data_IF_458067378983
#
_entry.id   IF_458067378983
#
_cell.length_a   1.000
_cell.length_b   1.000
_cell.length_c   1.000
_cell.angle_alpha   90.00
_cell.angle_beta   90.00
_cell.angle_gamma   90.00
#
_symmetry.space_group_name_H-M   'P 1'
#
loop_
_entity.id
_entity.type
_entity.pdbx_description
1 polymer ?
#
# COMPACT_ATOMS: atom_id res chain seq x y z
N UNK A 1 0.76 -20.65 -8.24
CA UNK A 1 1.95 -19.47 -8.16
C UNK A 1 1.43 -18.38 -8.05
N UNK A 2 2.04 -17.51 -7.40
CA UNK A 2 1.75 -15.92 -7.13
C UNK A 2 2.05 -15.01 -8.10
N UNK A 3 0.66 -14.29 -8.75
CA UNK A 3 0.83 -13.32 -9.68
C UNK A 3 0.52 -11.69 -9.30
N UNK A 4 0.28 -11.61 -8.00
CA UNK A 4 -0.49 -10.52 -7.75
C UNK A 4 -0.49 -9.79 -6.11
N UNK A 5 1.15 -9.84 -5.92
CA UNK A 5 1.85 -9.11 -5.00
C UNK A 5 1.24 -7.44 -4.48
N UNK A 6 0.62 -7.23 -3.03
CA UNK A 6 0.72 -5.57 -3.11
C UNK A 6 1.15 -6.27 -1.96
N UNK A 7 2.29 -4.66 -1.48
CA UNK A 7 2.57 -4.78 -0.54
C UNK A 7 2.23 -3.19 0.31
N UNK A 8 1.62 -2.95 1.15
CA UNK A 8 1.21 -2.63 2.50
C UNK A 8 1.27 -2.79 3.58
N UNK A 9 0.68 -1.30 4.48
CA UNK A 9 0.70 -1.92 6.27
C UNK A 9 -0.71 -2.03 6.30
N UNK A 10 -1.14 -3.12 6.69
CA UNK A 10 -2.38 -3.79 6.60
C UNK A 10 -3.21 -3.16 7.74
N UNK A 11 -2.37 -3.64 8.80
CA UNK A 11 -2.68 -2.91 10.16
C UNK A 11 -2.04 -2.28 11.08
N UNK A 12 -1.57 -0.74 10.53
CA UNK A 12 -0.77 -0.34 10.69
C UNK A 12 -0.18 -0.26 11.52
N UNK A 13 1.04 -0.93 11.60
CA UNK A 13 1.61 -0.95 12.51
C UNK A 13 3.19 -0.68 12.20
N UNK A 14 3.05 0.04 11.40
CA UNK A 14 4.50 0.82 10.30
C UNK A 14 5.35 -0.73 9.85
N UNK A 15 5.15 -1.54 9.72
CA UNK A 15 5.79 -2.81 9.09
C UNK A 15 4.87 -2.73 7.63
N UNK A 16 5.53 -3.15 6.68
CA UNK A 16 5.27 -3.21 5.50
C UNK A 16 4.54 -5.01 5.20
N UNK A 17 3.40 -4.99 4.80
CA UNK A 17 2.74 -6.58 5.16
C UNK A 17 2.96 -6.96 3.73
N UNK A 18 2.38 -8.18 3.53
CA UNK A 18 2.08 -8.75 1.99
C UNK A 18 0.86 -9.48 1.78
N UNK A 19 0.30 -9.06 0.91
CA UNK A 19 -0.91 -10.20 0.29
C UNK A 19 -0.84 -10.07 -0.89
N UNK A 20 -1.14 -11.92 -1.63
CA UNK A 20 -0.56 -12.35 -2.34
C UNK A 20 -1.87 -13.22 -3.27
N UNK A 21 -2.00 -12.68 -4.43
CA UNK A 21 -3.29 -13.53 -5.10
C UNK A 21 -2.47 -14.74 -6.21
N UNK A 22 -3.39 -15.60 -5.70
CA UNK A 22 -2.48 -16.86 -6.47
C UNK A 22 -3.46 -17.74 -7.57
N UNK A 23 -3.21 -18.77 -8.10
CA UNK A 23 -3.52 -19.19 -9.40
C UNK A 23 -2.52 -19.68 -10.33
N UNK A 24 -3.31 -20.95 -10.40
CA UNK A 24 -2.11 -22.23 -11.06
C UNK A 24 -2.15 -21.47 -12.87
N UNK A 25 -1.05 -21.43 -13.94
CA UNK A 25 -0.78 -21.04 -15.23
C UNK A 25 -1.45 -21.75 -15.95
N UNK A 26 -2.43 -22.50 -15.84
CA UNK A 26 -2.83 -23.35 -16.69
C UNK A 26 -4.27 -24.09 -16.41
N UNK A 27 -5.19 -24.03 -16.86
CA UNK A 27 -6.39 -24.89 -16.02
C UNK A 27 -6.23 -26.03 -16.05
N UNK A 28 -5.53 -26.99 -17.01
CA UNK A 28 -5.48 -28.40 -16.95
C UNK A 28 -4.09 -28.44 -15.87
N UNK A 29 -4.42 -28.18 -14.71
CA UNK A 29 -3.95 -28.23 -13.09
C UNK A 29 -5.01 -28.67 -12.80
N UNK A 30 -6.16 -28.90 -13.21
CA UNK A 30 -7.46 -29.29 -12.14
C UNK A 30 -7.36 -31.11 -12.53
N UNK A 31 -6.87 -31.20 -13.81
CA UNK A 31 -6.80 -32.92 -14.00
C UNK A 31 -5.91 -33.26 -13.54
N UNK A 32 -4.14 -32.74 -12.75
CA UNK A 32 -3.45 -33.50 -12.09
C UNK A 32 -3.83 -33.82 -10.70
N UNK A 33 -3.84 -35.52 -10.62
CA UNK A 33 -3.96 -36.11 -8.81
C UNK A 33 -2.80 -34.78 -7.90
N UNK A 34 -3.29 -34.23 -6.82
CA UNK A 34 -2.41 -34.06 -5.89
C UNK A 34 -2.24 -31.86 -6.11
N UNK A 35 -2.70 -32.15 -7.39
CA UNK A 35 -2.19 -30.33 -7.56
C UNK A 35 -3.18 -29.61 -7.07
N UNK A 36 -2.99 -28.69 -5.98
CA UNK A 36 -4.02 -27.73 -5.82
C UNK A 36 -4.77 -27.25 -7.00
N UNK A 37 -5.09 -27.46 -8.15
CA UNK A 37 -5.93 -27.01 -9.13
C UNK A 37 -5.50 -25.33 -9.89
N UNK A 38 -6.40 -25.33 -10.84
CA UNK A 38 -6.31 -24.02 -11.43
C UNK A 38 -6.60 -22.59 -10.44
N UNK A 39 -7.44 -22.46 -9.84
CA UNK A 39 -8.24 -21.62 -9.00
C UNK A 39 -7.64 -22.04 -7.52
N UNK A 40 -6.60 -21.20 -7.15
CA UNK A 40 -6.08 -21.00 -5.42
C UNK A 40 -6.52 -20.00 -4.37
N UNK A 41 -6.30 -20.17 -3.59
CA UNK A 41 -6.87 -19.15 -2.52
C UNK A 41 -5.45 -18.52 -2.65
N UNK A 42 -5.97 -16.69 -1.76
CA UNK A 42 -4.99 -15.73 -1.57
C UNK A 42 -4.45 -15.96 -0.61
N UNK A 43 -3.28 -15.29 -0.23
CA UNK A 43 -2.56 -15.44 1.14
C UNK A 43 -2.26 -14.05 1.69
N UNK A 44 -2.25 -13.84 3.11
CA UNK A 44 -1.77 -12.50 3.94
C UNK A 44 -0.58 -12.97 4.60
N UNK A 45 0.55 -12.26 4.51
CA UNK A 45 1.65 -12.50 5.40
C UNK A 45 1.84 -10.83 6.23
N UNK A 46 1.65 -10.90 7.33
CA UNK A 46 2.21 -9.84 8.44
C UNK A 46 3.64 -9.57 8.52
N UNK A 47 4.01 -8.58 9.17
CA UNK A 47 5.68 -8.51 9.21
C UNK A 47 5.63 -8.28 9.87
N UNK A 48 6.37 -9.01 11.17
CA UNK A 48 7.09 -8.62 12.48
C UNK A 48 7.52 -7.37 12.68
N UNK A 49 7.73 -6.59 11.91
CA UNK A 49 8.73 -5.43 11.80
C UNK A 49 10.07 -5.76 11.88
N UNK A 50 10.78 -6.75 11.86
CA UNK A 50 12.40 -7.53 12.07
C UNK A 50 12.67 -8.45 11.07
N UNK A 51 11.38 -8.20 9.74
CA UNK A 51 11.69 -8.37 8.48
C UNK A 51 11.38 -10.36 8.36
N UNK A 52 10.86 -10.65 9.61
CA UNK A 52 9.87 -12.25 9.61
C UNK A 52 8.49 -11.42 9.01
N UNK A 53 8.36 -12.58 8.60
CA UNK A 53 6.48 -12.77 8.03
C UNK A 53 5.72 -13.90 8.70
N UNK A 54 4.87 -13.70 8.84
CA UNK A 54 3.55 -14.63 10.16
C UNK A 54 2.10 -14.62 8.45
N UNK A 55 2.52 -16.04 8.22
CA UNK A 55 1.29 -16.51 7.50
C UNK A 55 0.01 -16.09 8.32
N UNK A 56 -0.99 -15.49 7.76
CA UNK A 56 -2.17 -15.04 9.12
C UNK A 56 -3.56 -15.55 7.76
N UNK A 57 -3.33 -16.18 6.81
CA UNK A 57 -4.28 -16.51 6.08
C UNK A 57 -5.61 -16.74 6.45
N UNK A 58 -5.22 -18.18 7.89
CA UNK A 58 -6.36 -18.81 8.21
C UNK A 58 -6.73 -18.23 9.30
N UNK A 59 -6.50 -16.77 9.86
CA UNK A 59 -7.14 -16.03 10.90
C UNK A 59 -7.53 -14.70 10.36
N UNK A 60 -7.89 -14.62 9.12
CA UNK A 60 -8.77 -13.39 8.61
C UNK A 60 -9.79 -14.16 7.87
N UNK A 61 -10.72 -13.32 7.60
CA UNK A 61 -12.33 -13.65 6.96
C UNK A 61 -12.44 -15.15 6.13
N UNK A 62 -13.48 -15.12 5.52
CA UNK A 62 -13.59 -16.51 4.70
C UNK A 62 -13.04 -15.74 3.47
N UNK A 63 -12.64 -14.25 3.18
CA UNK A 63 -12.71 -13.80 1.22
C UNK A 63 -11.13 -14.62 1.16
N UNK A 64 -10.35 -14.88 1.79
CA UNK A 64 -8.88 -15.51 1.44
C UNK A 64 -9.00 -16.63 1.23
N UNK A 65 -9.81 -17.16 1.49
CA UNK A 65 -10.14 -18.74 1.07
C UNK A 65 -10.65 -19.27 -0.48
N UNK A 66 -11.78 -17.99 -0.52
CA UNK A 66 -12.23 -17.94 -2.15
C UNK A 66 -11.25 -18.27 -2.99
N UNK A 67 -11.36 -19.60 -3.66
CA UNK A 67 -10.54 -19.92 -4.82
C UNK A 67 -10.71 -19.16 -6.32
N UNK A 68 -9.65 -18.05 -6.46
CA UNK A 68 -9.42 -17.83 -7.72
C UNK A 68 -8.74 -17.89 -8.61
N UNK A 69 -8.60 -17.61 -10.26
CA UNK A 69 -7.10 -17.31 -10.69
C UNK A 69 -6.79 -15.79 -10.89
N UNK A 70 -6.40 -15.55 -9.26
CA UNK A 70 -5.78 -13.93 -9.45
C UNK A 70 -4.97 -13.49 -10.30
N UNK A 71 -4.72 -12.51 -11.11
CA UNK A 71 -3.82 -12.29 -11.52
C UNK A 71 -3.14 -10.72 -11.30
N UNK A 72 -4.52 -9.76 -11.06
CA UNK A 72 -4.12 -8.62 -10.27
C UNK A 72 -4.96 -8.26 -9.35
N UNK A 73 -3.96 -7.37 -8.25
CA UNK A 73 -4.62 -6.57 -7.23
C UNK A 73 -4.77 -5.35 -7.19
N UNK A 74 -5.22 -4.31 -6.72
CA UNK A 74 -5.56 -3.12 -6.29
C UNK A 74 -6.12 -3.29 -4.82
N UNK A 75 -5.41 -1.72 -3.94
CA UNK A 75 -5.89 -1.59 -2.33
C UNK A 75 -6.23 0.19 -2.91
N UNK A 76 -7.50 -0.02 -1.88
CA UNK A 76 -7.81 1.08 -1.22
C UNK A 76 -8.58 1.36 -0.06
N UNK A 77 -9.42 2.42 0.70
CA UNK A 77 -10.27 2.58 1.80
C UNK A 77 -11.35 2.55 0.63
N UNK A 78 -11.96 2.36 0.77
CA UNK A 78 -13.30 1.85 -0.27
C UNK A 78 -14.54 2.54 0.24
N UNK A 79 -14.43 2.31 1.62
CA UNK A 79 -15.76 3.30 2.64
C UNK A 79 -15.64 4.40 3.40
N UNK A 80 -14.02 4.38 3.27
CA UNK A 80 -13.10 5.77 4.26
C UNK A 80 -13.08 5.74 5.52
N UNK A 81 -13.28 4.36 5.96
CA UNK A 81 -12.78 4.36 7.39
C UNK A 81 -11.93 4.13 7.65
N UNK A 82 -10.66 4.01 7.05
CA UNK A 82 -9.01 4.25 7.07
C UNK A 82 -8.35 3.02 6.72
N UNK A 83 -9.09 1.75 7.39
CA UNK A 83 -8.59 0.44 7.13
C UNK A 83 -8.54 0.63 5.08
N UNK A 84 -7.70 -0.61 4.49
CA UNK A 84 -7.44 -0.93 3.38
C UNK A 84 -7.73 -1.93 2.74
N UNK A 85 -8.68 -1.72 1.78
CA UNK A 85 -9.33 -2.98 1.30
C UNK A 85 -8.78 -3.54 0.17
N UNK A 86 -9.02 -4.61 -0.38
CA UNK A 86 -8.53 -5.29 -1.63
C UNK A 86 -9.22 -5.94 -2.60
N UNK A 87 -9.02 -5.37 -3.66
CA UNK A 87 -9.85 -5.47 -4.92
C UNK A 87 -8.57 -6.89 -5.91
N UNK A 88 -8.75 -7.89 -6.41
CA UNK A 88 -8.14 -9.16 -6.73
C UNK A 88 -8.95 -9.10 -8.11
N UNK A 89 -8.46 -9.09 -9.10
CA UNK A 89 -8.91 -9.66 -10.77
C UNK A 89 -8.50 -10.67 -10.74
N UNK A 90 -10.00 -11.72 -10.72
CA UNK A 90 -9.75 -12.96 -11.36
C UNK A 90 -10.13 -13.56 -13.04
N UNK A 91 -9.42 -14.44 -13.61
CA UNK A 91 -9.27 -14.94 -14.87
C UNK A 91 -10.91 -15.87 -14.73
N UNK A 92 -11.42 -15.03 -15.99
CA UNK A 92 -12.95 -15.81 -15.92
C UNK A 92 -13.84 -15.88 -14.90
N UNK A 93 -13.53 -14.93 -13.98
CA UNK A 93 -14.53 -15.20 -12.83
C UNK A 93 -14.53 -13.83 -12.39
N UNK A 94 -15.66 -13.07 -11.46
CA UNK A 94 -15.93 -11.92 -10.91
C UNK A 94 -14.61 -11.35 -10.09
N UNK A 95 -14.41 -10.43 -10.04
CA UNK A 95 -13.31 -9.77 -9.06
C UNK A 95 -13.96 -9.83 -7.70
N UNK A 96 -12.91 -10.45 -6.84
CA UNK A 96 -12.82 -10.63 -5.21
C UNK A 96 -12.99 -9.10 -4.51
N UNK A 97 -13.66 -8.72 -3.84
CA UNK A 97 -13.56 -7.59 -3.17
C UNK A 97 -13.88 -8.11 -1.45
N UNK A 98 -12.38 -7.99 -0.80
CA UNK A 98 -11.89 -7.83 0.40
C UNK A 98 -11.94 -6.42 0.86
N UNK A 99 -13.36 -6.49 1.67
CA UNK A 99 -13.47 -5.00 2.46
C UNK A 99 -13.16 -5.59 3.87
N UNK A 100 -11.89 -4.88 4.55
CA UNK A 100 -12.06 -4.92 5.66
C UNK A 100 -12.66 -4.39 6.82
N UNK A 101 -13.17 -4.80 7.79
CA UNK A 101 -14.43 -4.67 8.90
C UNK A 101 -13.59 -4.17 9.72
N UNK A 102 -14.05 -3.38 10.71
CA UNK A 102 -13.83 -2.56 11.49
C UNK A 102 -12.95 -1.50 12.01
N UNK A 103 -12.65 -0.96 13.31
CA UNK A 103 -11.80 0.75 13.58
C UNK A 103 -10.36 0.09 13.10
N UNK A 104 -9.50 0.62 12.27
CA UNK A 104 -8.22 0.04 12.12
C UNK A 104 -7.70 0.17 13.46
N UNK A 105 -6.67 -0.89 13.95
CA UNK A 105 -6.37 -0.84 15.14
C UNK A 105 -4.93 -0.44 16.08
N UNK A 106 -4.08 0.52 14.95
CA UNK A 106 -3.52 1.66 15.04
C UNK A 106 -3.92 2.85 14.04
N UNK A 107 -3.32 4.40 14.61
CA UNK A 107 -3.68 5.25 14.15
C UNK A 107 -2.95 4.96 13.25
N UNK A 108 -3.24 5.83 11.98
CA UNK A 108 -2.44 5.89 10.45
C UNK A 108 -2.79 7.40 9.95
N UNK A 109 -2.45 7.79 9.07
CA UNK A 109 -1.97 8.89 7.99
C UNK A 109 -2.19 8.61 6.66
N UNK A 110 -3.25 9.17 6.10
CA UNK A 110 -3.08 8.82 4.95
C UNK A 110 -2.47 10.71 3.87
N UNK A 111 -1.50 10.46 2.91
CA UNK A 111 -1.21 11.67 2.35
C UNK A 111 -1.92 11.82 0.78
N UNK A 112 -2.85 12.26 0.21
CA UNK A 112 -3.29 12.86 -0.73
C UNK A 112 -2.32 13.97 -1.65
N UNK A 113 -1.61 13.70 -2.47
CA UNK A 113 -0.84 14.42 -3.01
C UNK A 113 -1.71 15.34 -4.08
N UNK A 114 -1.61 16.83 -4.80
CA UNK A 114 -2.31 17.20 -5.78
C UNK A 114 -1.26 17.92 -6.40
N UNK A 115 -0.58 17.61 -7.47
CA UNK A 115 0.55 18.01 -8.27
C UNK A 115 0.12 19.17 -8.65
N UNK A 116 1.39 19.99 -9.74
CA UNK A 116 0.79 20.78 -10.69
C UNK A 116 0.60 20.12 -12.36
N UNK A 117 0.07 20.64 -13.55
CA UNK A 117 -0.26 20.05 -14.63
C UNK A 117 -0.54 19.33 -15.35
N UNK A 118 0.32 18.35 -15.88
CA UNK A 118 -0.43 16.92 -16.17
C UNK A 118 -0.07 15.76 -15.10
N UNK A 119 0.73 16.10 -14.08
CA UNK A 119 0.96 15.19 -12.96
C UNK A 119 0.06 15.46 -11.80
N UNK A 120 -1.35 15.16 -11.75
CA UNK A 120 -2.27 15.98 -11.13
C UNK A 120 -1.97 14.88 -9.42
N UNK A 121 -1.32 13.71 -9.69
CA UNK A 121 -1.57 12.79 -8.52
C UNK A 121 -0.41 12.94 -7.78
N UNK A 122 1.07 13.61 -8.32
CA UNK A 122 1.96 14.10 -7.90
C UNK A 122 3.05 12.35 -7.86
N UNK A 123 2.58 11.86 -8.69
CA UNK A 123 3.59 10.10 -9.24
C UNK A 123 5.00 10.64 -9.12
N UNK A 124 5.80 9.81 -8.54
CA UNK A 124 6.97 9.70 -8.43
C UNK A 124 7.97 11.03 -7.40
N UNK A 125 6.37 11.50 -6.61
CA UNK A 125 7.07 12.51 -5.18
C UNK A 125 7.64 11.19 -4.22
N UNK A 126 8.46 11.50 -3.13
CA UNK A 126 8.48 11.19 -2.04
C UNK A 126 7.48 11.48 -0.91
N UNK A 127 7.26 10.92 -0.40
CA UNK A 127 6.47 11.49 0.72
C UNK A 127 7.41 10.97 2.26
N UNK A 128 7.63 11.62 3.18
CA UNK A 128 8.31 11.58 4.37
C UNK A 128 7.60 11.88 5.49
N UNK A 129 7.45 11.18 6.44
CA UNK A 129 6.81 11.76 8.21
C UNK A 129 8.13 10.93 8.91
N UNK A 130 7.89 12.00 10.07
CA UNK A 130 8.78 11.69 11.38
C UNK A 130 7.71 12.05 12.27
N UNK A 131 7.47 10.96 13.41
CA UNK A 131 7.12 11.39 14.79
C UNK A 131 7.54 11.16 15.65
N UNK A 132 7.27 10.32 17.04
CA UNK A 132 7.75 10.06 18.49
C UNK A 132 8.88 8.56 18.30
N UNK A 133 8.24 7.63 17.48
CA UNK A 133 8.30 6.54 16.96
C UNK A 133 9.42 6.29 15.90
N UNK A 134 9.85 7.76 14.85
CA UNK A 134 10.47 7.80 14.09
C UNK A 134 10.33 7.92 12.67
N UNK A 135 11.61 8.03 11.75
CA UNK A 135 11.22 7.90 10.20
C UNK A 135 10.81 7.17 9.46
N UNK A 136 9.83 7.65 8.50
CA UNK A 136 8.73 6.84 7.62
C UNK A 136 8.98 7.42 6.45
N UNK A 137 9.23 6.89 5.17
CA UNK A 137 9.30 7.45 3.62
C UNK A 137 8.41 6.19 3.13
N UNK A 138 7.92 7.23 2.23
CA UNK A 138 7.05 5.84 0.81
C UNK A 138 7.30 7.01 -0.34
N UNK A 139 7.06 5.88 -1.66
CA UNK A 139 6.94 6.32 -2.80
C UNK A 139 5.89 6.82 -3.13
N UNK A 140 5.39 8.09 -4.20
CA UNK A 140 3.80 8.10 -4.59
C UNK A 140 3.51 7.54 -5.65
N UNK A 141 3.44 5.76 -5.75
CA UNK A 141 3.01 5.21 -7.27
C UNK A 141 1.69 4.80 -6.75
N UNK A 142 0.48 4.51 -8.21
CA UNK A 142 -0.14 4.05 -7.72
C UNK A 142 -0.64 2.37 -8.77
N UNK A 143 0.27 2.49 -9.88
CA UNK A 143 0.76 0.90 -10.32
C UNK A 143 1.42 0.05 -9.42
N UNK A 144 0.20 -1.34 -9.28
CA UNK A 144 0.64 -2.16 -7.79
C UNK A 144 0.08 -3.29 -8.55
N UNK A 145 0.97 -4.66 -8.56
CA UNK A 145 0.39 -5.59 -9.32
C UNK A 145 -0.03 -5.52 -10.56
N UNK A 146 0.11 -7.18 -11.37
CA UNK A 146 -0.13 -7.13 -12.64
C UNK A 146 -1.23 -6.07 -13.09
N UNK A 147 -1.04 -5.42 -13.89
CA UNK A 147 -2.32 -4.98 -15.11
C UNK A 147 -3.22 -3.79 -13.94
N UNK A 148 -2.68 -3.51 -12.66
CA UNK A 148 -3.75 -3.16 -11.09
C UNK A 148 -2.99 -1.63 -11.11
N UNK A 149 -4.06 -1.11 -10.68
CA UNK A 149 -3.64 0.54 -9.43
C UNK A 149 -4.52 0.80 -8.82
N UNK A 150 -3.43 0.79 -7.64
CA UNK A 150 -4.42 0.93 -6.32
C UNK A 150 -4.62 3.18 -6.22
N UNK A 151 -5.46 3.09 -5.05
CA UNK A 151 -5.86 4.51 -5.52
C UNK A 151 -5.09 5.67 -5.16
N UNK A 152 -4.74 6.78 -5.42
CA UNK A 152 -3.36 7.55 -5.12
C UNK A 152 -3.47 8.54 -3.60
N UNK A 153 -3.32 7.50 -2.64
CA UNK A 153 -3.34 7.82 -1.22
C UNK A 153 -1.97 7.12 -0.88
N UNK A 154 -0.85 8.54 -0.41
CA UNK A 154 0.11 7.21 0.44
C UNK A 154 0.17 7.16 2.16
N UNK A 155 -0.27 6.18 1.70
CA UNK A 155 -0.47 5.56 3.63
C UNK A 155 0.61 5.33 4.24
N UNK A 156 0.49 5.92 5.52
CA UNK A 156 1.72 5.31 6.66
C UNK A 156 0.88 4.85 8.20
N UNK A 157 0.96 3.83 8.51
CA UNK A 157 0.68 3.19 10.00
C UNK A 157 1.52 3.95 10.79
N UNK A 158 0.97 4.24 11.83
CA UNK A 158 1.52 5.03 13.15
C UNK A 158 1.93 4.35 14.34
N UNK A 159 1.27 2.93 14.09
CA UNK A 159 1.56 1.74 15.48
C UNK A 159 1.25 2.53 16.92
N UNK A 160 2.12 2.83 17.76
CA UNK A 160 1.42 3.41 18.57
C UNK A 160 1.78 5.13 18.83
N UNK A 161 2.27 5.60 17.66
CA UNK A 161 2.24 7.55 17.82
C UNK A 161 1.31 7.82 17.84
N UNK A 162 1.08 8.66 18.84
CA UNK A 162 -0.29 9.73 18.45
C UNK A 162 -0.34 10.78 17.60
N UNK A 163 0.69 11.16 17.04
CA UNK A 163 1.01 12.08 16.23
C UNK A 163 2.07 12.05 15.26
N UNK A 164 2.28 13.14 14.47
CA UNK A 164 2.76 13.38 13.43
C UNK A 164 3.45 14.89 13.43
N UNK A 165 4.72 14.53 13.91
CA UNK A 165 5.67 15.84 14.22
C UNK A 165 6.30 16.38 12.94
N UNK A 166 6.38 15.94 11.19
CA UNK A 166 7.15 16.51 10.30
C UNK A 166 6.23 15.53 9.23
N UNK A 167 5.77 16.05 7.93
CA UNK A 167 5.22 15.96 6.89
C UNK A 167 5.94 16.50 6.04
N UNK A 168 7.09 15.95 4.82
CA UNK A 168 7.49 16.64 4.25
C UNK A 168 6.71 16.29 2.62
N UNK A 169 6.83 16.76 1.74
CA UNK A 169 6.73 16.01 0.16
C UNK A 169 8.14 16.68 -0.35
N UNK A 170 8.79 15.82 -1.78
CA UNK A 170 9.89 15.56 -2.22
C UNK A 170 9.04 15.54 -3.66
N UNK A 171 8.66 16.93 -4.14
CA UNK A 171 7.65 16.80 -5.57
C UNK A 171 8.60 15.65 -6.64
N UNK A 172 8.41 15.35 -8.09
CA UNK A 172 8.98 14.74 -8.95
C UNK A 172 10.09 15.62 -9.47
N UNK A 173 9.61 17.37 -9.45
CA UNK A 173 10.60 18.08 -10.29
C UNK A 173 11.91 18.86 -9.24
N UNK A 174 12.40 17.81 -7.75
CA UNK A 174 13.27 18.15 -7.24
C UNK A 174 12.71 19.19 -5.80
N UNK A 175 11.45 20.00 -6.19
CA UNK A 175 11.64 21.14 -4.49
C UNK A 175 11.14 20.03 -3.67
N UNK A 176 11.40 20.40 -2.42
CA UNK A 176 10.99 19.87 -1.17
C UNK A 176 10.19 20.76 -0.64
N UNK A 177 8.96 20.71 0.01
CA UNK A 177 7.63 21.33 0.67
C UNK A 177 7.54 20.37 2.19
N UNK A 178 7.19 21.65 3.24
CA UNK A 178 6.73 21.11 4.19
C UNK A 178 5.74 21.63 4.12
N UNK A 179 4.50 20.30 4.95
CA UNK A 179 2.80 20.64 5.04
C UNK A 179 2.83 20.45 6.35
N UNK A 180 1.63 21.09 7.54
CA UNK A 180 1.28 21.12 8.31
C UNK A 180 1.11 19.15 8.81
N UNK A 181 1.89 19.19 10.15
CA UNK A 181 1.41 17.61 10.40
C UNK A 181 0.00 17.07 10.37
N UNK A 182 -1.28 16.76 10.01
CA UNK A 182 -2.19 16.68 9.81
C UNK A 182 -2.61 15.94 11.11
N UNK A 183 -3.97 15.73 11.48
CA UNK A 183 -4.41 14.83 12.61
C UNK A 183 -4.23 13.67 12.11
N UNK A 184 -4.22 12.63 13.20
CA UNK A 184 -4.22 10.92 12.37
C UNK A 184 -5.87 11.01 12.51
N UNK A 185 -5.35 9.41 11.25
CA UNK A 185 -6.29 8.57 11.15
C UNK A 185 -7.70 9.39 10.28
N UNK A 186 -7.01 10.03 9.09
CA UNK A 186 -7.41 10.61 7.96
C UNK A 186 -6.43 10.64 7.01
N UNK A 187 -7.18 11.48 5.65
CA UNK A 187 -6.28 11.96 4.13
C UNK A 187 -5.96 13.30 4.18
N UNK A 188 -5.19 13.81 4.89
CA UNK A 188 -4.03 14.68 4.53
C UNK A 188 -3.67 14.97 2.75
N UNK A 189 -4.65 16.05 2.67
CA UNK A 189 -4.01 17.03 1.22
C UNK A 189 -2.83 17.85 1.15
N UNK A 190 -1.71 17.19 0.36
CA UNK A 190 -0.91 18.26 0.14
C UNK A 190 -0.91 18.79 -1.65
N UNK A 191 -0.87 20.03 -1.70
CA UNK A 191 -1.15 20.76 -2.89
C UNK A 191 0.31 21.30 -3.29
N UNK A 192 1.21 20.77 -4.51
CA UNK A 192 2.27 21.20 -4.88
C UNK A 192 2.15 22.65 -4.55
N UNK A 193 3.05 23.68 -4.32
CA UNK A 193 3.50 25.12 -3.94
C UNK A 193 2.59 26.12 -2.75
N UNK A 194 2.22 24.60 -2.18
CA UNK A 194 1.13 25.44 -1.11
C UNK A 194 1.66 25.20 0.07
N UNK A 195 2.93 24.30 0.22
CA UNK A 195 3.94 24.42 1.41
C UNK A 195 4.49 25.24 1.56
N UNK A 196 5.15 24.76 2.80
CA UNK A 196 6.83 26.04 2.97
C UNK A 196 7.83 25.15 2.57
N UNK A 197 8.71 26.08 2.00
CA UNK A 197 9.50 25.72 1.31
C UNK A 197 10.71 25.05 2.37
N UNK A 198 11.29 23.86 1.86
CA UNK A 198 12.46 23.10 2.93
C UNK A 198 13.34 22.18 1.87
N UNK A 199 14.28 21.69 2.72
CA UNK A 199 14.91 20.49 2.58
C UNK A 199 14.68 19.59 3.14
N UNK A 200 14.65 18.32 1.86
CA UNK A 200 14.79 17.00 2.68
C UNK A 200 15.29 16.21 2.93
N UNK A 201 14.80 15.91 4.36
CA UNK A 201 15.63 15.46 5.73
C UNK A 201 15.92 13.93 5.88
N UNK A 202 15.14 12.96 5.14
CA UNK A 202 15.17 11.46 5.57
C UNK A 202 16.18 10.78 4.68
N UNK A 203 16.86 10.95 3.65
CA UNK A 203 17.74 10.42 2.70
C UNK A 203 18.35 11.03 1.88
N UNK A 204 19.59 11.06 1.44
CA UNK A 204 20.00 11.84 0.00
C UNK A 204 20.18 10.99 -0.95
N UNK A 205 19.20 11.46 -2.22
CA UNK A 205 19.14 11.06 -3.15
C UNK A 205 20.49 10.61 -3.79
N UNK A 206 21.84 9.75 -4.20
CA UNK A 206 22.76 10.05 -4.50
C UNK A 206 22.34 10.15 -6.42
N UNK A 207 23.23 11.00 -6.95
CA UNK A 207 23.29 10.93 -8.07
C UNK A 207 23.09 9.55 -8.98
N UNK A 208 22.46 8.91 -9.73
CA UNK A 208 23.03 7.49 -10.75
C UNK A 208 24.32 7.74 -10.95
N UNK A 209 25.16 6.87 -10.73
CA UNK A 209 26.62 6.63 -11.40
C UNK A 209 26.10 6.25 -12.78
N UNK A 210 26.78 7.04 -13.60
CA UNK A 210 27.24 6.93 -15.29
C UNK A 210 28.09 5.78 -14.68
N UNK A 211 28.01 4.24 -15.19
CA UNK A 211 28.88 3.15 -15.72
C UNK A 211 28.93 3.43 -16.97
#
# INVERSE_FOLDING_TARGET
MGWAVLAADFNHDRAVDLIIGNGHVVPQADQVRGNPGYRQPNQLYLNDGTGGFLDVTARTGPGLAVRGATRGSAAADLDGDGDLDVIFNNIDGPPTVLECEGAPLHPWLGVRLQGRGKNRFGLGAWVGIEDDKGRQIRYMRVQRSWGSTSEPVVRFGLGAAAAVRRLVVLWPAGNAESFPPGAVNRVATCVEGQGAATAWPFFTIAPPRAR
#
